data_IF_369652365771
#
_entry.id   IF_369652365771
#
_cell.length_a   1.000
_cell.length_b   1.000
_cell.length_c   1.000
_cell.angle_alpha   90.00
_cell.angle_beta   90.00
_cell.angle_gamma   90.00
#
_symmetry.space_group_name_H-M   'P 1'
#
loop_
_entity.id
_entity.type
_entity.pdbx_description
1 polymer ?
#
# COMPACT_ATOMS: atom_id res chain seq x y z
N UNK A 1 11.42 17.31 35.88
CA UNK A 1 10.99 15.76 35.79
C UNK A 1 9.59 15.88 35.79
N UNK A 2 8.60 15.75 34.08
CA UNK A 2 7.43 15.27 34.03
C UNK A 2 7.15 15.46 32.39
N UNK A 3 8.23 15.19 31.76
CA UNK A 3 7.94 15.67 30.42
C UNK A 3 8.16 14.31 29.29
N UNK A 4 8.85 12.55 30.31
CA UNK A 4 9.47 11.64 29.23
C UNK A 4 8.78 10.73 29.32
N UNK A 5 7.27 10.83 29.25
CA UNK A 5 6.49 9.03 29.64
C UNK A 5 5.11 9.85 28.00
N UNK A 6 5.31 10.64 27.68
CA UNK A 6 4.25 10.09 26.16
C UNK A 6 4.87 9.82 24.73
N UNK A 7 6.41 9.89 24.53
CA UNK A 7 6.70 9.13 23.09
C UNK A 7 7.50 8.07 22.90
N UNK A 8 6.68 6.99 24.26
CA UNK A 8 6.94 5.63 24.19
C UNK A 8 5.36 4.69 23.98
N UNK A 9 4.59 5.45 23.94
CA UNK A 9 2.95 4.25 23.54
C UNK A 9 3.01 4.52 22.26
N UNK A 10 3.42 5.01 20.90
CA UNK A 10 3.28 5.10 19.69
C UNK A 10 4.13 3.73 19.07
N UNK A 11 4.98 3.41 19.67
CA UNK A 11 5.53 2.39 18.68
C UNK A 11 4.85 0.59 19.15
N UNK A 12 4.32 0.37 19.94
CA UNK A 12 3.41 -0.52 20.40
C UNK A 12 2.43 -1.27 19.51
N UNK A 13 1.84 -0.33 18.44
CA UNK A 13 0.40 -0.88 17.81
C UNK A 13 0.39 -1.11 16.71
N UNK A 14 1.67 -1.52 16.22
CA UNK A 14 1.96 -2.14 14.99
C UNK A 14 2.58 -3.69 14.43
N UNK A 15 2.34 -4.30 15.89
CA UNK A 15 3.27 -5.37 15.83
C UNK A 15 1.98 -6.59 16.10
N UNK A 16 0.08 -6.63 15.11
CA UNK A 16 -0.53 -7.48 15.55
C UNK A 16 -1.79 -7.34 14.61
N UNK A 17 -1.02 -7.52 13.47
CA UNK A 17 -1.70 -8.53 12.58
C UNK A 17 -0.82 -8.51 11.24
N UNK A 18 0.00 -9.81 11.42
CA UNK A 18 0.30 -10.70 9.88
C UNK A 18 -0.43 -11.95 9.96
N UNK A 19 -1.36 -12.92 9.27
CA UNK A 19 -2.39 -13.70 8.93
C UNK A 19 -1.05 -14.63 8.17
N UNK A 20 -0.38 -15.46 8.62
CA UNK A 20 -0.19 -16.43 7.95
C UNK A 20 -1.16 -17.47 6.82
N UNK A 21 -0.86 -16.87 5.46
CA UNK A 21 -1.70 -17.89 4.34
C UNK A 21 -0.89 -19.04 4.19
N UNK A 22 -1.09 -20.09 4.69
CA UNK A 22 -0.92 -21.00 4.39
C UNK A 22 -1.58 -21.54 3.77
N UNK A 23 -1.46 -21.82 1.74
CA UNK A 23 -1.81 -22.07 1.00
C UNK A 23 -1.61 -23.87 0.97
N UNK A 24 -2.00 -24.46 1.49
CA UNK A 24 -2.08 -26.25 1.24
C UNK A 24 -3.20 -26.43 0.13
N UNK A 25 -2.92 -26.70 -1.36
CA UNK A 25 -3.22 -26.97 -2.04
C UNK A 25 -3.09 -28.62 -2.19
N UNK A 26 -4.41 -29.41 -1.80
CA UNK A 26 -4.40 -30.18 -2.15
C UNK A 26 -4.82 -30.95 -3.71
N UNK A 27 -4.51 -31.63 -4.21
CA UNK A 27 -4.50 -31.97 -5.36
C UNK A 27 -5.69 -33.05 -5.15
N UNK A 28 -7.27 -32.97 -5.81
CA UNK A 28 -8.35 -33.88 -5.39
C UNK A 28 -8.05 -34.46 -7.57
N UNK A 29 -7.78 -35.48 -7.04
CA UNK A 29 -7.63 -36.38 -8.41
C UNK A 29 -9.46 -37.28 -8.26
N UNK A 30 -9.53 -37.06 -9.91
CA UNK A 30 -10.95 -37.52 -10.08
C UNK A 30 -10.39 -38.83 -10.75
N UNK A 31 -11.17 -39.82 -9.58
CA UNK A 31 -11.10 -41.11 -9.93
C UNK A 31 -12.62 -41.08 -10.72
N UNK A 32 -12.50 -41.75 -12.39
CA UNK A 32 -13.30 -41.62 -13.22
C UNK A 32 -13.87 -43.48 -12.84
N UNK A 33 -14.80 -43.71 -12.46
CA UNK A 33 -15.00 -44.75 -12.35
C UNK A 33 -16.21 -45.58 -13.29
N UNK A 34 -15.99 -45.99 -14.47
CA UNK A 34 -16.77 -46.64 -14.93
C UNK A 34 -17.11 -47.62 -14.68
N UNK A 35 -18.57 -48.05 -13.97
CA UNK A 35 -19.24 -49.31 -14.06
C UNK A 35 -19.91 -49.72 -15.51
N UNK A 36 -19.66 -50.92 -15.72
CA UNK A 36 -19.66 -51.54 -16.99
C UNK A 36 -20.82 -52.20 -16.53
N UNK A 37 -22.23 -51.84 -17.04
CA UNK A 37 -23.46 -52.79 -17.04
C UNK A 37 -23.36 -54.02 -17.99
N UNK A 38 -23.03 -54.95 -17.61
CA UNK A 38 -23.17 -56.51 -18.25
C UNK A 38 -24.90 -57.32 -18.41
N UNK A 39 -25.24 -56.68 -19.21
CA UNK A 39 -26.83 -57.46 -20.14
C UNK A 39 -27.02 -58.53 -20.07
N UNK A 40 -27.10 -59.45 -19.28
CA UNK A 40 -27.65 -60.93 -19.23
C UNK A 40 -28.79 -61.04 -19.84
N UNK A 41 -28.25 -61.53 -21.34
CA UNK A 41 -29.80 -62.25 -21.99
C UNK A 41 -29.68 -63.98 -21.83
N UNK A 42 -30.55 -64.06 -21.01
CA UNK A 42 -31.18 -65.65 -20.83
C UNK A 42 -32.40 -65.66 -22.06
N UNK A 43 -31.77 -66.84 -22.83
CA UNK A 43 -32.61 -67.57 -24.14
C UNK A 43 -33.59 -68.60 -23.37
N UNK A 44 -34.42 -68.10 -23.60
CA UNK A 44 -35.76 -69.04 -23.37
C UNK A 44 -35.69 -70.37 -24.85
N UNK A 45 -35.34 -71.74 -24.32
CA UNK A 45 -35.43 -72.85 -25.76
C UNK A 45 -36.63 -73.45 -24.87
N UNK A 46 -37.38 -73.02 -26.36
CA UNK A 46 -39.22 -73.77 -26.45
C UNK A 46 -38.72 -75.10 -26.67
N UNK A 47 -39.16 -76.83 -25.80
CA UNK A 47 -39.35 -77.89 -26.44
C UNK A 47 -40.67 -78.32 -26.30
N UNK A 48 -41.13 -78.84 -27.88
CA UNK A 48 -42.28 -79.22 -28.21
C UNK A 48 -42.02 -81.08 -28.05
N UNK A 49 -42.53 -81.36 -27.38
CA UNK A 49 -43.53 -82.81 -27.47
C UNK A 49 -44.42 -83.45 -26.49
N UNK A 50 -45.47 -84.08 -26.70
CA UNK A 50 -46.11 -84.96 -27.66
C UNK A 50 -47.48 -85.92 -26.96
N UNK A 51 -48.10 -85.52 -27.65
CA UNK A 51 -49.88 -86.00 -27.40
C UNK A 51 -49.62 -87.59 -26.85
N UNK A 52 -50.18 -87.85 -25.76
CA UNK A 52 -51.89 -88.50 -26.04
C UNK A 52 -52.75 -88.57 -24.78
N UNK A 53 -54.19 -88.93 -25.65
CA UNK A 53 -55.43 -88.42 -24.87
C UNK A 53 -55.88 -89.58 -23.70
N UNK A 54 -56.65 -89.44 -22.72
CA UNK A 54 -58.09 -89.40 -22.40
C UNK A 54 -58.04 -89.47 -20.59
N UNK A 55 -58.86 -89.04 -19.93
CA UNK A 55 -60.06 -89.55 -19.33
C UNK A 55 -60.93 -87.64 -18.81
N UNK A 56 -61.59 -87.99 -18.98
CA UNK A 56 -62.85 -87.44 -18.08
C UNK A 56 -63.11 -85.73 -16.80
N UNK A 57 -63.96 -85.17 -17.34
CA UNK A 57 -64.65 -83.90 -17.21
C UNK A 57 -64.32 -83.46 -16.11
N UNK A 58 -63.53 -84.42 -14.62
CA UNK A 58 -63.26 -83.52 -13.40
C UNK A 58 -61.95 -83.45 -12.75
N UNK A 59 -61.18 -83.90 -14.10
CA UNK A 59 -59.96 -82.98 -13.94
C UNK A 59 -59.55 -81.90 -15.12
N UNK A 60 -60.38 -81.56 -15.75
CA UNK A 60 -60.46 -80.17 -16.56
C UNK A 60 -60.75 -79.01 -15.60
N UNK A 61 -61.93 -79.13 -14.74
CA UNK A 61 -62.13 -77.98 -13.62
C UNK A 61 -61.16 -77.98 -12.79
N UNK A 62 -60.12 -79.01 -12.48
CA UNK A 62 -59.18 -78.86 -11.65
C UNK A 62 -57.96 -78.14 -12.32
N UNK A 63 -57.60 -78.10 -13.37
CA UNK A 63 -56.48 -77.93 -14.59
C UNK A 63 -56.99 -76.37 -15.15
N UNK A 64 -58.64 -76.01 -14.66
CA UNK A 64 -58.40 -74.58 -15.73
C UNK A 64 -58.17 -73.92 -14.10
N UNK A 65 -58.63 -74.52 -12.67
CA UNK A 65 -58.39 -73.39 -11.93
C UNK A 65 -57.10 -73.59 -11.53
N UNK A 66 -56.11 -74.51 -11.30
CA UNK A 66 -54.47 -74.73 -11.09
C UNK A 66 -54.00 -73.60 -12.59
N UNK A 67 -54.42 -73.22 -13.56
CA UNK A 67 -54.04 -72.42 -14.64
C UNK A 67 -54.76 -70.81 -14.48
N UNK A 68 -55.88 -70.75 -13.63
CA UNK A 68 -56.27 -69.21 -12.91
C UNK A 68 -55.55 -69.30 -11.47
N UNK A 69 -54.81 -69.91 -11.07
CA UNK A 69 -54.16 -70.00 -10.14
C UNK A 69 -52.61 -69.24 -10.37
N UNK A 70 -52.18 -69.83 -11.56
CA UNK A 70 -50.80 -69.79 -11.96
C UNK A 70 -50.83 -68.28 -12.49
N UNK A 71 -51.94 -67.97 -12.97
CA UNK A 71 -52.42 -66.52 -13.94
C UNK A 71 -52.08 -65.86 -12.96
N UNK A 72 -52.86 -65.97 -12.00
CA UNK A 72 -52.81 -64.98 -10.63
C UNK A 72 -51.50 -64.80 -10.02
N UNK A 73 -50.97 -65.78 -9.54
CA UNK A 73 -49.44 -65.63 -9.45
C UNK A 73 -48.63 -65.42 -10.46
N UNK A 74 -48.71 -65.24 -11.37
CA UNK A 74 -48.09 -64.41 -12.75
C UNK A 74 -48.17 -62.89 -12.51
N UNK A 75 -49.60 -62.62 -12.44
CA UNK A 75 -50.11 -61.19 -12.58
C UNK A 75 -49.59 -60.37 -11.24
N UNK A 76 -49.21 -61.50 -9.84
CA UNK A 76 -48.63 -60.45 -8.69
C UNK A 76 -47.45 -60.53 -8.96
N UNK A 77 -46.74 -61.18 -9.57
CA UNK A 77 -45.24 -61.25 -9.98
C UNK A 77 -44.71 -60.32 -10.72
N UNK A 78 -46.14 -60.14 -11.92
CA UNK A 78 -45.86 -58.33 -12.53
C UNK A 78 -45.98 -57.35 -12.16
N UNK A 79 -47.25 -57.44 -11.22
CA UNK A 79 -47.10 -56.09 -10.18
C UNK A 79 -45.98 -55.66 -9.17
N UNK A 80 -45.41 -56.98 -8.86
CA UNK A 80 -44.44 -56.54 -7.90
C UNK A 80 -43.28 -56.33 -8.18
N UNK A 81 -43.26 -56.27 -9.61
CA UNK A 81 -41.74 -55.90 -10.59
C UNK A 81 -42.11 -54.57 -10.72
N UNK A 82 -43.20 -54.05 -11.38
CA UNK A 82 -43.60 -52.91 -12.01
C UNK A 82 -43.53 -52.16 -10.39
N UNK A 83 -44.06 -52.33 -9.24
CA UNK A 83 -43.41 -51.32 -7.77
C UNK A 83 -41.49 -51.56 -7.37
N UNK A 84 -41.35 -52.46 -7.80
CA UNK A 84 -39.79 -52.58 -7.93
C UNK A 84 -39.21 -51.39 -8.56
N UNK A 85 -40.05 -51.72 -10.21
CA UNK A 85 -39.36 -50.48 -11.07
C UNK A 85 -39.84 -49.26 -10.93
N UNK A 86 -41.09 -48.74 -9.85
CA UNK A 86 -41.57 -47.48 -9.32
C UNK A 86 -40.72 -46.91 -8.45
N UNK A 87 -40.33 -48.02 -7.35
CA UNK A 87 -39.36 -47.64 -6.28
C UNK A 87 -38.23 -47.26 -7.20
N UNK A 88 -37.48 -47.84 -7.84
CA UNK A 88 -36.02 -47.29 -8.20
C UNK A 88 -36.41 -46.18 -9.11
N UNK A 89 -37.03 -46.28 -9.95
CA UNK A 89 -37.40 -44.63 -10.56
C UNK A 89 -37.05 -43.52 -9.75
N UNK A 90 -37.93 -43.88 -8.72
CA UNK A 90 -38.05 -42.66 -7.69
C UNK A 90 -36.51 -42.50 -6.74
N UNK A 91 -35.91 -43.69 -6.88
CA UNK A 91 -34.25 -43.42 -6.20
C UNK A 91 -33.63 -42.50 -7.04
N UNK A 92 -33.57 -42.61 -8.40
CA UNK A 92 -33.07 -41.93 -9.31
C UNK A 92 -33.35 -40.64 -9.79
N UNK A 93 -34.61 -40.26 -9.16
CA UNK A 93 -35.41 -39.14 -9.12
C UNK A 93 -35.15 -38.54 -7.83
N UNK A 94 -34.75 -38.78 -6.67
CA UNK A 94 -34.19 -38.61 -6.04
C UNK A 94 -32.52 -38.15 -5.62
N UNK A 95 -31.84 -38.57 -6.31
CA UNK A 95 -30.52 -39.08 -6.90
C UNK A 95 -30.34 -37.72 -7.66
N UNK A 96 -31.38 -37.39 -8.48
CA UNK A 96 -31.00 -35.93 -9.87
C UNK A 96 -31.34 -34.90 -9.05
N UNK A 97 -32.17 -35.39 -8.02
CA UNK A 97 -32.54 -33.63 -7.17
C UNK A 97 -31.66 -33.30 -6.18
N UNK A 98 -30.64 -34.23 -5.25
CA UNK A 98 -29.54 -34.61 -4.59
C UNK A 98 -28.15 -33.23 -5.66
N UNK A 99 -27.99 -34.19 -6.96
CA UNK A 99 -27.02 -33.64 -7.82
C UNK A 99 -27.70 -31.83 -7.96
N UNK A 100 -28.65 -31.58 -8.39
CA UNK A 100 -29.42 -30.52 -8.51
C UNK A 100 -28.93 -29.03 -7.44
N UNK A 101 -29.31 -29.52 -6.21
CA UNK A 101 -29.09 -28.73 -5.23
C UNK A 101 -27.46 -28.61 -4.85
N UNK A 102 -26.56 -29.71 -4.90
CA UNK A 102 -25.24 -30.04 -4.78
C UNK A 102 -24.61 -28.59 -5.92
N UNK A 103 -25.36 -28.96 -7.42
CA UNK A 103 -24.65 -27.75 -8.41
C UNK A 103 -25.47 -26.30 -8.23
N UNK A 104 -26.38 -26.01 -7.21
CA UNK A 104 -26.74 -24.95 -7.09
C UNK A 104 -25.91 -24.23 -5.76
N UNK A 105 -25.80 -25.06 -4.85
CA UNK A 105 -24.56 -24.54 -3.75
C UNK A 105 -22.72 -24.33 -4.33
N UNK A 106 -22.76 -25.22 -4.72
CA UNK A 106 -21.67 -24.69 -6.40
C UNK A 106 -22.09 -22.90 -6.77
N UNK A 107 -22.55 -23.23 -7.40
CA UNK A 107 -23.03 -21.65 -8.20
C UNK A 107 -22.80 -20.78 -7.24
N UNK A 108 -23.60 -20.55 -5.58
CA UNK A 108 -23.72 -19.74 -4.62
C UNK A 108 -22.40 -19.38 -4.28
N UNK A 109 -21.38 -20.65 -3.62
CA UNK A 109 -20.10 -20.18 -3.25
C UNK A 109 -19.59 -19.58 -4.50
N UNK A 110 -19.69 -19.98 -6.19
CA UNK A 110 -18.52 -19.16 -7.01
C UNK A 110 -19.24 -17.51 -7.04
N UNK A 111 -20.70 -17.12 -6.25
CA UNK A 111 -20.87 -16.10 -6.81
C UNK A 111 -20.44 -15.14 -5.76
N UNK A 112 -20.23 -15.61 -4.25
CA UNK A 112 -19.92 -14.90 -3.26
C UNK A 112 -18.38 -14.77 -3.26
N UNK A 113 -17.82 -15.85 -3.82
CA UNK A 113 -16.16 -15.52 -4.14
C UNK A 113 -16.25 -14.48 -5.14
N UNK A 114 -16.81 -14.07 -6.27
CA UNK A 114 -16.57 -13.05 -7.28
C UNK A 114 -17.36 -11.56 -6.59
N UNK A 115 -17.93 -11.98 -6.03
CA UNK A 115 -18.62 -10.53 -4.85
C UNK A 115 -17.46 -9.85 -4.10
N UNK A 116 -16.93 -11.08 -3.25
CA UNK A 116 -15.95 -10.63 -2.60
C UNK A 116 -14.35 -9.90 -3.67
N UNK A 117 -13.84 -10.76 -4.61
CA UNK A 117 -13.30 -10.44 -5.15
C UNK A 117 -13.03 -8.79 -6.05
N UNK A 118 -15.01 -8.61 -6.06
CA UNK A 118 -14.99 -7.42 -6.94
C UNK A 118 -14.94 -5.99 -5.28
N UNK A 119 -14.95 -6.21 -4.32
CA UNK A 119 -15.21 -5.31 -3.01
C UNK A 119 -13.66 -5.41 -2.91
N UNK A 120 -12.83 -6.25 -3.00
CA UNK A 120 -11.31 -6.28 -2.62
C UNK A 120 -11.10 -5.13 -3.59
N UNK A 121 -10.92 -5.18 -5.18
CA UNK A 121 -10.58 -4.55 -6.24
C UNK A 121 -11.02 -3.28 -5.99
N UNK A 122 -12.23 -3.02 -5.91
CA UNK A 122 -12.94 -1.51 -5.39
C UNK A 122 -12.21 -0.90 -4.24
N UNK A 123 -11.84 -1.45 -3.02
CA UNK A 123 -11.42 -0.88 -2.27
C UNK A 123 -9.55 -0.45 -2.39
N UNK A 124 -8.85 -1.26 -3.29
CA UNK A 124 -7.25 -1.22 -3.54
C UNK A 124 -7.46 0.27 -4.56
N UNK A 125 -8.55 -0.23 -5.29
CA UNK A 125 -9.30 1.71 -6.24
C UNK A 125 -9.25 2.48 -5.82
N UNK A 126 -9.94 2.71 -4.68
CA UNK A 126 -10.54 3.95 -3.96
C UNK A 126 -8.98 4.42 -2.67
N UNK A 127 -8.23 3.09 -2.58
CA UNK A 127 -6.83 3.62 -1.86
C UNK A 127 -5.75 4.05 -2.65
N UNK A 128 -5.75 3.70 -3.71
CA UNK A 128 -4.68 4.23 -4.97
C UNK A 128 -5.20 5.86 -5.41
N UNK A 129 -6.46 5.83 -5.39
CA UNK A 129 -6.75 7.07 -5.81
C UNK A 129 -6.73 7.99 -4.70
N UNK A 130 -6.72 7.61 -2.94
CA UNK A 130 -6.71 9.00 -2.04
C UNK A 130 -4.94 8.92 -2.13
N UNK A 131 -4.23 7.99 -2.28
CA UNK A 131 -2.71 8.25 -2.27
C UNK A 131 -2.32 8.85 -3.31
N UNK A 132 -3.09 8.71 -4.67
CA UNK A 132 -2.35 10.11 -5.70
C UNK A 132 -3.04 11.21 -5.55
N UNK A 133 -3.92 11.67 -5.06
CA UNK A 133 -4.76 12.98 -4.36
C UNK A 133 -3.39 13.48 -3.65
N UNK A 134 -3.14 12.91 -2.21
CA UNK A 134 -2.44 13.23 -1.07
C UNK A 134 -0.99 13.53 -1.96
N UNK A 135 -0.49 12.75 -2.24
CA UNK A 135 1.12 12.83 -3.21
C UNK A 135 0.98 13.92 -3.94
N UNK A 136 -0.36 14.30 -4.54
CA UNK A 136 -0.48 15.14 -5.37
C UNK A 136 -0.58 16.44 -5.25
N UNK A 137 -1.36 16.32 -3.86
CA UNK A 137 -1.49 18.15 -2.97
C UNK A 137 0.08 17.95 -1.98
N UNK A 138 0.48 16.96 -1.94
CA UNK A 138 2.20 17.51 -1.26
C UNK A 138 2.99 17.98 -2.16
N UNK A 139 3.39 17.13 -3.33
CA UNK A 139 4.30 17.91 -4.19
C UNK A 139 4.02 19.20 -4.83
N UNK A 140 2.80 19.55 -4.60
CA UNK A 140 2.19 21.14 -5.25
C UNK A 140 2.32 22.21 -4.26
N UNK A 141 2.31 21.53 -2.66
CA UNK A 141 2.78 22.32 -2.07
C UNK A 141 3.68 22.60 -1.56
N UNK A 142 4.97 21.08 -1.92
CA UNK A 142 6.12 21.40 -1.54
C UNK A 142 7.14 22.74 -2.69
N UNK A 143 5.69 22.30 -4.13
CA UNK A 143 6.73 23.48 -4.94
C UNK A 143 6.07 24.98 -5.18
N UNK A 144 4.69 25.24 -4.56
CA UNK A 144 4.46 26.09 -3.88
C UNK A 144 5.11 26.98 -2.98
N UNK A 145 5.99 26.43 -2.20
CA UNK A 145 7.15 26.88 -1.10
C UNK A 145 8.16 27.07 -1.89
N UNK A 146 8.55 26.13 -2.92
CA UNK A 146 10.31 26.53 -3.53
C UNK A 146 9.64 27.85 -3.98
N UNK A 147 8.54 28.10 -4.69
CA UNK A 147 8.51 29.28 -5.50
C UNK A 147 8.73 30.54 -4.54
N UNK A 148 8.20 30.50 -3.48
CA UNK A 148 8.31 31.77 -2.49
C UNK A 148 10.32 31.94 -2.21
N UNK A 149 10.75 30.97 -2.08
CA UNK A 149 12.39 31.27 -1.87
C UNK A 149 12.63 31.76 -3.41
N UNK A 150 12.30 31.33 -4.51
CA UNK A 150 12.99 31.64 -5.60
C UNK A 150 12.24 33.31 -5.39
N UNK A 151 10.96 33.20 -5.50
CA UNK A 151 10.24 35.21 -5.44
C UNK A 151 11.81 35.73 -4.25
N UNK A 152 12.07 35.69 -3.20
CA UNK A 152 12.66 35.91 -2.40
C UNK A 152 14.20 35.95 -3.06
N UNK A 153 14.52 35.13 -3.46
CA UNK A 153 16.07 35.56 -4.84
C UNK A 153 15.66 37.15 -5.93
N UNK A 154 14.53 36.90 -6.38
CA UNK A 154 14.46 37.53 -7.44
C UNK A 154 13.96 39.09 -7.18
N UNK A 155 13.35 38.95 -5.84
CA UNK A 155 13.13 40.23 -5.51
C UNK A 155 14.42 41.01 -4.22
N UNK A 156 15.54 40.61 -4.13
CA UNK A 156 16.69 40.41 -3.43
C UNK A 156 17.16 41.35 -3.54
N UNK A 157 17.07 42.19 -2.46
CA UNK A 157 17.97 43.79 -2.36
C UNK A 157 19.62 43.54 -2.49
N UNK A 158 20.31 44.87 -2.47
CA UNK A 158 21.49 44.90 -2.65
C UNK A 158 22.31 44.36 -1.43
N UNK A 159 21.55 44.52 -0.31
CA UNK A 159 22.08 44.33 1.27
C UNK A 159 21.31 42.70 1.62
N UNK A 160 21.07 41.76 0.48
CA UNK A 160 20.63 40.67 0.36
C UNK A 160 19.53 40.33 1.87
N UNK A 161 18.72 41.46 2.14
CA UNK A 161 18.02 41.42 3.32
C UNK A 161 18.92 41.56 4.50
N UNK A 162 19.65 42.29 4.33
CA UNK A 162 20.52 42.44 5.96
C UNK A 162 21.40 41.21 5.91
N UNK A 163 21.69 40.06 5.34
CA UNK A 163 22.27 39.07 6.02
C UNK A 163 24.05 39.21 5.38
N UNK A 164 24.50 39.80 6.37
CA UNK A 164 25.98 40.30 6.43
C UNK A 164 26.96 38.78 6.67
N UNK A 165 26.39 37.74 7.16
CA UNK A 165 27.04 36.78 6.53
C UNK A 165 27.48 36.39 5.82
N UNK A 166 26.50 36.22 4.86
CA UNK A 166 27.21 36.06 3.08
C UNK A 166 28.48 36.89 2.79
N UNK A 167 28.40 38.06 2.85
CA UNK A 167 30.29 38.60 2.63
C UNK A 167 31.33 37.65 3.23
N UNK A 168 31.25 37.43 4.65
CA UNK A 168 32.17 36.46 5.41
C UNK A 168 32.02 35.12 4.36
N UNK A 169 31.21 34.27 3.99
CA UNK A 169 31.54 32.96 3.18
C UNK A 169 32.03 33.29 1.99
N UNK A 170 33.00 32.71 1.69
CA UNK A 170 33.71 32.66 0.31
C UNK A 170 33.84 31.08 -0.59
N UNK A 171 33.83 31.41 -1.73
CA UNK A 171 34.18 29.81 -2.38
C UNK A 171 36.03 29.98 -2.46
N UNK A 172 36.23 28.63 -2.14
CA UNK A 172 37.37 28.04 -2.32
C UNK A 172 38.14 28.13 -3.61
N UNK A 173 37.09 27.71 -4.55
CA UNK A 173 37.96 27.61 -5.81
C UNK A 173 37.90 28.93 -6.39
N UNK A 174 38.78 29.20 -7.41
CA UNK A 174 38.49 30.49 -8.42
C UNK A 174 37.22 30.70 -9.69
N UNK A 175 36.56 31.62 -9.60
CA UNK A 175 36.73 32.84 -9.00
C UNK A 175 36.89 32.95 -7.23
N UNK A 176 37.45 33.60 -6.42
CA UNK A 176 37.14 33.35 -5.21
C UNK A 176 36.50 35.12 -4.73
N UNK A 177 35.02 34.61 -4.90
CA UNK A 177 34.06 35.29 -5.05
C UNK A 177 33.29 34.98 -3.82
N UNK A 178 32.65 35.73 -2.94
CA UNK A 178 31.80 35.74 -1.75
C UNK A 178 30.61 35.39 -2.43
N UNK A 179 29.98 34.43 -1.21
CA UNK A 179 28.12 34.24 -1.26
C UNK A 179 27.47 35.59 -1.60
N UNK A 180 27.78 36.95 -1.07
CA UNK A 180 27.28 38.26 -1.42
C UNK A 180 27.38 38.24 -3.09
N UNK A 181 28.38 38.44 -3.72
CA UNK A 181 28.46 38.28 -5.31
C UNK A 181 27.19 37.78 -6.02
N UNK A 182 27.53 38.55 -7.15
CA UNK A 182 26.36 38.07 -8.05
C UNK A 182 25.77 37.12 -8.89
N UNK A 183 27.26 36.29 -9.13
CA UNK A 183 27.58 35.18 -9.74
C UNK A 183 26.07 33.45 -9.87
N UNK A 184 26.08 33.05 -10.68
CA UNK A 184 25.08 31.76 -10.72
C UNK A 184 25.22 31.17 -9.30
N UNK A 185 26.33 30.67 -9.06
CA UNK A 185 26.33 30.02 -8.39
C UNK A 185 26.48 30.02 -6.40
N UNK A 186 26.71 31.65 -6.66
CA UNK A 186 26.61 32.52 -5.82
C UNK A 186 24.64 32.64 -4.80
N UNK A 187 23.81 33.09 -6.49
CA UNK A 187 22.34 33.12 -6.31
C UNK A 187 22.06 31.62 -5.86
N UNK A 188 22.66 30.43 -6.52
CA UNK A 188 21.98 29.41 -6.52
C UNK A 188 22.17 28.90 -4.77
N UNK A 189 23.61 29.22 -4.06
CA UNK A 189 23.58 29.29 -2.66
C UNK A 189 22.53 30.04 -1.92
N UNK A 190 22.66 31.43 -2.54
CA UNK A 190 21.32 32.14 -1.35
C UNK A 190 19.83 31.21 -1.32
N UNK A 191 19.62 31.01 -2.61
CA UNK A 191 18.36 30.18 -3.09
C UNK A 191 18.15 29.60 -1.81
N UNK A 192 18.82 28.74 -1.94
CA UNK A 192 18.73 27.21 -1.29
C UNK A 192 18.41 27.25 0.47
N UNK A 193 19.85 28.59 1.02
CA UNK A 193 19.90 28.98 2.07
C UNK A 193 18.33 30.13 2.49
N UNK A 194 17.56 30.23 1.62
CA UNK A 194 16.27 31.21 2.04
C UNK A 194 15.05 30.11 1.64
N UNK A 195 15.07 29.06 1.28
CA UNK A 195 14.62 28.02 1.22
C UNK A 195 14.50 27.35 2.49
N UNK A 196 15.73 27.49 3.78
CA UNK A 196 15.27 27.06 5.38
C UNK A 196 14.65 27.95 6.08
N UNK A 197 15.03 29.22 5.33
CA UNK A 197 14.76 30.90 6.29
C UNK A 197 13.76 31.08 5.97
N UNK A 198 13.00 30.41 5.16
CA UNK A 198 11.94 30.69 4.72
C UNK A 198 10.97 31.64 5.43
N UNK A 199 10.56 31.22 6.79
CA UNK A 199 9.83 31.42 7.78
C UNK A 199 9.97 32.48 8.48
N UNK A 200 11.53 33.31 8.03
CA UNK A 200 12.05 34.34 8.97
C UNK A 200 11.86 35.94 7.84
N UNK A 201 11.32 36.94 8.47
CA UNK A 201 11.26 37.96 7.86
C UNK A 201 12.40 38.93 7.50
N UNK A 202 12.44 39.90 6.83
CA UNK A 202 13.56 40.69 7.09
C UNK A 202 14.74 40.76 8.14
N UNK A 203 13.94 41.44 9.29
CA UNK A 203 14.26 41.98 10.32
C UNK A 203 14.97 40.58 10.75
N UNK A 204 13.99 39.10 10.88
CA UNK A 204 14.62 37.97 11.96
C UNK A 204 15.65 38.18 11.24
N UNK A 205 16.25 37.72 10.08
CA UNK A 205 17.18 37.58 8.80
C UNK A 205 18.03 38.64 9.11
N UNK A 206 18.07 39.52 9.37
CA UNK A 206 19.11 40.70 10.07
C UNK A 206 19.57 39.75 11.15
N UNK A 207 18.79 40.09 12.63
CA UNK A 207 19.23 39.61 13.51
C UNK A 207 20.02 38.08 13.54
N UNK A 208 19.29 37.12 13.05
CA UNK A 208 19.88 35.65 13.00
C UNK A 208 21.26 35.78 12.25
N UNK A 209 21.15 36.58 11.30
CA UNK A 209 22.80 36.63 10.68
C UNK A 209 23.84 37.91 11.35
N UNK A 210 23.45 38.59 12.05
CA UNK A 210 24.42 39.21 13.87
C UNK A 210 24.83 38.05 14.21
N UNK A 211 23.82 37.43 14.95
CA UNK A 211 23.87 36.43 15.95
C UNK A 211 24.98 35.16 15.37
N UNK A 212 25.26 34.93 14.23
CA UNK A 212 25.77 34.07 13.74
C UNK A 212 27.23 34.45 13.62
N UNK A 213 27.29 35.43 13.35
CA UNK A 213 28.47 36.47 13.06
C UNK A 213 28.93 36.86 14.42
N UNK A 214 28.12 36.97 15.76
CA UNK A 214 29.08 36.59 16.79
C UNK A 214 29.49 35.46 17.51
N UNK A 215 28.38 34.36 17.38
CA UNK A 215 29.13 33.29 17.41
C UNK A 215 30.16 32.55 16.64
N UNK A 216 30.78 33.19 15.51
CA UNK A 216 31.72 33.26 14.65
C UNK A 216 31.65 31.19 14.38
N UNK A 217 30.57 31.17 13.64
CA UNK A 217 29.59 30.02 13.39
C UNK A 217 28.71 29.77 11.78
N UNK A 218 29.32 31.21 11.24
CA UNK A 218 29.45 31.22 9.71
C UNK A 218 28.83 29.97 8.92
N UNK A 219 30.10 29.33 8.65
CA UNK A 219 30.07 28.55 7.59
C UNK A 219 29.31 26.87 8.04
N UNK A 220 29.48 26.85 9.31
CA UNK A 220 28.40 25.57 9.89
C UNK A 220 27.31 26.01 9.81
N UNK A 221 27.04 27.13 10.16
CA UNK A 221 25.24 26.95 10.04
C UNK A 221 24.53 27.13 8.56
N UNK A 222 25.52 28.52 7.67
CA UNK A 222 25.21 28.43 6.03
C UNK A 222 25.29 27.27 5.12
N UNK A 223 26.24 26.79 5.50
CA UNK A 223 26.73 25.59 4.18
C UNK A 223 25.99 24.46 4.55
N UNK A 224 25.62 23.90 5.70
CA UNK A 224 24.54 22.50 6.37
C UNK A 224 23.21 22.98 6.17
N UNK A 225 22.74 24.20 6.68
CA UNK A 225 21.64 24.61 5.77
C UNK A 225 21.11 24.80 4.12
N UNK A 226 22.29 24.98 3.70
CA UNK A 226 22.38 25.48 2.11
C UNK A 226 22.55 23.69 1.28
N UNK A 227 22.96 23.20 1.93
CA UNK A 227 23.01 21.53 1.53
C UNK A 227 21.55 20.84 1.56
N UNK A 228 21.50 21.04 2.91
CA UNK A 228 19.84 20.44 2.96
C UNK A 228 18.87 20.89 2.41
N UNK A 229 19.09 22.52 1.94
CA UNK A 229 18.27 23.19 1.14
C UNK A 229 18.54 22.56 -0.33
N UNK A 230 19.16 22.22 -0.69
CA UNK A 230 19.72 21.86 -1.93
C UNK A 230 19.08 19.98 -2.07
N UNK A 231 19.00 18.97 -1.41
CA UNK A 231 18.59 17.84 -1.30
C UNK A 231 16.89 18.05 -1.66
N UNK A 232 16.72 18.96 -0.79
CA UNK A 232 15.00 19.20 -0.77
C UNK A 232 14.69 19.86 -2.23
N UNK A 233 15.32 21.04 -2.59
CA UNK A 233 14.54 21.43 -3.93
C UNK A 233 15.27 20.30 -5.34
N UNK A 234 16.38 19.45 -4.87
CA UNK A 234 16.56 18.64 -6.12
C UNK A 234 15.44 17.83 -6.51
N UNK A 235 14.64 16.96 -4.96
CA UNK A 235 13.99 16.22 -5.06
C UNK A 235 12.68 16.87 -5.21
N UNK A 236 12.00 18.10 -5.52
CA UNK A 236 10.90 19.12 -6.27
C UNK A 236 10.94 18.92 -7.17
N UNK A 237 12.01 19.14 -7.56
CA UNK A 237 12.35 19.64 -9.58
C UNK A 237 12.07 18.09 -9.89
N UNK A 238 12.48 17.33 -9.03
CA UNK A 238 12.62 15.81 -9.45
C UNK A 238 10.72 15.24 -10.03
N UNK A 239 10.03 15.61 -8.74
CA UNK A 239 8.74 15.27 -8.53
C UNK A 239 8.05 16.13 -8.90
N UNK A 240 7.95 17.18 -9.03
CA UNK A 240 6.94 18.30 -9.81
C UNK A 240 6.36 18.15 -10.80
N UNK A 241 7.29 18.32 -11.89
CA UNK A 241 7.21 17.72 -13.52
C UNK A 241 6.39 16.45 -13.78
N UNK A 242 6.23 15.54 -12.55
CA UNK A 242 5.79 13.66 -12.97
C UNK A 242 4.62 13.32 -12.28
N UNK A 243 3.94 14.53 -11.63
CA UNK A 243 3.20 13.85 -10.36
C UNK A 243 1.90 13.50 -11.42
N UNK A 244 1.39 13.98 -12.24
CA UNK A 244 0.30 13.55 -13.14
C UNK A 244 0.89 12.01 -13.63
N UNK A 245 1.80 11.47 -13.45
CA UNK A 245 2.55 10.13 -13.93
C UNK A 245 2.64 9.27 -13.18
N UNK A 246 1.74 9.22 -11.54
CA UNK A 246 2.04 8.59 -10.67
C UNK A 246 1.02 7.72 -10.42
N UNK A 247 0.06 7.60 -11.50
CA UNK A 247 -0.87 6.55 -11.38
C UNK A 247 0.00 5.36 -12.01
N UNK A 248 0.71 5.31 -12.51
CA UNK A 248 2.14 4.54 -12.94
C UNK A 248 2.47 3.27 -12.07
N UNK A 249 2.48 3.82 -10.53
CA UNK A 249 3.32 3.23 -9.71
C UNK A 249 1.82 2.65 -8.71
N UNK A 250 2.80 1.23 -8.71
CA UNK A 250 1.94 0.59 -7.89
C UNK A 250 1.46 1.13 -6.27
N UNK A 251 0.79 0.62 -5.56
CA UNK A 251 0.21 1.31 -4.27
C UNK A 251 1.33 1.04 -3.25
N UNK A 252 1.87 0.19 -3.08
CA UNK A 252 3.67 -0.02 -2.13
C UNK A 252 4.38 1.27 -2.83
N UNK A 253 4.41 1.38 -4.25
CA UNK A 253 5.40 2.54 -4.33
C UNK A 253 4.85 3.81 -3.95
N UNK A 254 3.18 4.08 -3.87
CA UNK A 254 3.01 5.17 -3.72
C UNK A 254 3.04 5.47 -2.14
N UNK A 255 3.06 4.34 -1.29
CA UNK A 255 2.89 4.71 -0.10
C UNK A 255 4.41 4.80 0.39
N UNK A 256 5.18 4.45 -0.14
CA UNK A 256 6.66 4.33 -0.01
C UNK A 256 7.07 6.03 -0.32
N UNK A 257 7.00 6.57 -1.48
CA UNK A 257 7.28 7.65 -1.75
C UNK A 257 6.56 8.94 -1.29
N UNK A 258 5.06 8.97 -0.87
CA UNK A 258 4.76 9.52 -0.18
C UNK A 258 5.30 9.32 1.30
N UNK A 259 5.80 8.78 1.89
CA UNK A 259 6.43 8.33 3.13
C UNK A 259 7.52 9.46 2.96
N UNK A 260 8.49 8.84 2.51
CA UNK A 260 9.94 9.39 2.14
C UNK A 260 9.63 10.79 1.66
N UNK A 261 8.87 11.26 1.07
CA UNK A 261 9.01 12.43 0.85
C UNK A 261 8.17 13.64 2.02
N UNK A 262 7.23 13.16 2.39
CA UNK A 262 6.98 13.68 3.68
C UNK A 262 8.04 13.77 5.03
N UNK A 263 8.91 12.65 5.16
CA UNK A 263 9.90 12.67 6.00
C UNK A 263 10.88 13.52 5.61
N UNK A 264 11.24 13.43 4.25
CA UNK A 264 12.19 14.84 3.73
C UNK A 264 11.89 16.76 4.12
N UNK A 265 10.12 16.45 4.02
CA UNK A 265 9.86 18.14 4.18
C UNK A 265 9.74 18.44 5.64
N UNK A 266 10.04 17.21 6.36
CA UNK A 266 9.71 16.96 7.70
C UNK A 266 11.13 17.77 8.04
N UNK A 267 12.07 17.21 7.85
CA UNK A 267 13.43 17.65 8.01
C UNK A 267 14.09 19.02 8.02
N UNK A 268 13.24 19.91 6.60
CA UNK A 268 13.35 21.01 6.36
C UNK A 268 12.49 22.18 7.95
N UNK A 269 11.40 21.07 7.78
CA UNK A 269 10.03 22.44 9.42
C UNK A 269 11.09 22.32 10.46
N UNK A 270 11.73 21.06 10.91
CA UNK A 270 12.99 21.00 12.02
C UNK A 270 14.26 22.07 12.56
N UNK A 271 14.65 21.61 11.00
CA UNK A 271 15.68 22.40 10.71
C UNK A 271 15.27 24.21 11.11
N UNK A 272 14.09 24.50 10.00
CA UNK A 272 13.69 25.68 10.23
C UNK A 272 12.99 26.27 11.44
N UNK A 273 12.34 25.48 12.16
CA UNK A 273 11.79 26.09 13.35
C UNK A 273 13.13 25.90 14.41
N UNK A 274 14.20 25.09 14.14
CA UNK A 274 15.34 25.38 15.03
C UNK A 274 16.52 26.61 15.04
N UNK A 275 16.58 27.15 13.86
CA UNK A 275 16.80 28.29 13.67
C UNK A 275 16.14 29.43 13.87
N UNK A 276 14.71 29.42 14.14
CA UNK A 276 13.98 31.05 14.30
C UNK A 276 13.94 30.09 15.89
N UNK A 277 14.19 29.35 16.30
CA UNK A 277 14.01 29.34 17.79
C UNK A 277 15.69 29.81 18.59
N UNK A 278 16.45 29.92 17.77
CA UNK A 278 17.97 30.40 18.18
C UNK A 278 17.53 31.87 18.30
N UNK A 279 17.01 32.14 17.17
CA UNK A 279 16.53 33.94 17.44
C UNK A 279 16.26 34.23 18.76
N UNK A 280 15.07 33.50 18.92
CA UNK A 280 13.99 33.34 20.07
C UNK A 280 14.93 33.36 21.39
N UNK A 281 15.83 32.52 21.93
CA UNK A 281 16.51 31.76 22.61
C UNK A 281 17.47 33.16 23.06
N UNK A 282 18.03 33.68 22.16
CA UNK A 282 19.14 34.28 22.15
C UNK A 282 18.56 36.20 22.69
N UNK A 283 17.03 36.34 21.76
CA UNK A 283 16.41 37.57 22.43
C UNK A 283 16.00 37.60 23.75
N UNK A 284 15.58 36.25 24.57
CA UNK A 284 15.49 36.63 25.62
C UNK A 284 16.54 35.65 26.48
N UNK A 285 17.52 36.13 25.86
CA UNK A 285 18.89 35.37 26.80
C UNK A 285 18.78 34.76 27.28
N UNK A 286 18.69 32.94 27.13
CA UNK A 286 18.06 31.99 27.39
C UNK A 286 19.40 31.51 27.96
N UNK A 287 19.41 30.75 28.91
CA UNK A 287 21.18 29.88 29.14
C UNK A 287 22.69 31.11 28.99
N UNK A 288 22.23 32.72 29.10
CA UNK A 288 22.90 33.70 29.31
C UNK A 288 23.42 33.55 27.75
N UNK A 289 23.28 33.12 26.50
CA UNK A 289 24.06 33.39 25.27
C UNK A 289 23.85 34.62 24.76
N UNK A 290 22.96 35.44 25.58
CA UNK A 290 23.46 36.81 25.01
C UNK A 290 24.37 37.78 25.25
N UNK A 291 24.49 37.29 26.51
CA UNK A 291 25.44 37.92 27.80
C UNK A 291 27.37 37.26 27.75
N UNK A 292 27.12 35.95 27.07
CA UNK A 292 28.46 35.60 27.16
C UNK A 292 28.90 34.45 25.47
N UNK A 293 29.29 35.37 24.93
CA UNK A 293 29.82 34.67 23.50
C UNK A 293 30.57 33.05 23.78
N UNK A 294 30.75 32.97 24.45
CA UNK A 294 31.39 31.51 24.42
C UNK A 294 30.14 30.13 24.90
N UNK A 295 29.24 30.91 25.25
CA UNK A 295 27.77 30.21 25.28
C UNK A 295 27.49 30.19 24.32
N UNK A 296 27.35 30.88 23.34
CA UNK A 296 26.62 31.62 22.25
C UNK A 296 27.30 30.49 20.84
N UNK A 297 28.85 30.78 21.40
CA UNK A 297 29.05 29.36 20.55
C UNK A 297 28.92 27.98 20.69
N UNK A 298 28.81 27.77 21.99
CA UNK A 298 28.73 26.20 21.80
C UNK A 298 27.29 25.70 21.90
N UNK A 299 26.25 26.63 22.09
CA UNK A 299 24.44 26.79 21.77
C UNK A 299 24.64 26.52 20.32
N UNK A 300 25.69 27.76 19.56
CA UNK A 300 25.13 27.05 17.57
C UNK A 300 25.72 25.99 17.44
N UNK A 301 26.88 25.68 17.90
CA UNK A 301 27.93 24.23 17.28
C UNK A 301 26.64 23.22 17.88
N UNK A 302 26.07 23.12 18.57
CA UNK A 302 25.26 22.01 19.26
C UNK A 302 23.87 21.98 17.64
N UNK A 303 23.27 23.28 17.87
CA UNK A 303 22.30 23.37 16.47
C UNK A 303 22.91 22.89 15.25
N UNK A 304 24.30 23.12 14.96
CA UNK A 304 25.01 22.84 13.66
C UNK A 304 24.70 21.57 13.55
N UNK A 305 25.34 20.78 14.59
CA UNK A 305 25.27 19.17 14.59
C UNK A 305 24.12 18.53 14.76
N UNK A 306 23.03 19.02 15.15
CA UNK A 306 21.32 18.76 14.88
C UNK A 306 21.13 18.90 13.28
N UNK A 307 21.69 19.94 12.61
CA UNK A 307 21.44 20.28 11.42
C UNK A 307 21.88 19.30 10.33
N UNK A 308 23.20 18.60 10.53
CA UNK A 308 23.99 18.25 10.15
C UNK A 308 23.19 16.78 10.08
N UNK A 309 22.86 15.71 11.40
CA UNK A 309 21.61 14.45 11.17
C UNK A 309 20.80 14.91 10.14
N UNK A 310 19.86 15.98 10.29
CA UNK A 310 18.92 16.12 9.19
C UNK A 310 19.19 16.11 7.59
N UNK A 311 20.44 17.46 7.63
CA UNK A 311 20.96 16.87 6.22
C UNK A 311 21.44 15.25 5.98
N UNK A 312 21.66 15.18 6.44
CA UNK A 312 22.27 13.41 5.99
C UNK A 312 21.04 12.55 6.10
N UNK A 313 20.09 12.63 6.86
CA UNK A 313 19.02 11.67 6.77
C UNK A 313 17.84 12.76 5.26
N UNK A 314 18.13 13.78 5.03
CA UNK A 314 17.63 14.25 3.33
C UNK A 314 18.17 13.86 2.74
N UNK A 315 19.72 13.41 2.69
CA UNK A 315 20.31 12.93 1.48
C UNK A 315 20.21 11.79 1.17
N UNK A 316 19.79 11.17 2.39
CA UNK A 316 19.43 9.48 2.21
C UNK A 316 18.08 9.31 1.61
N UNK A 317 17.04 10.34 2.26
CA UNK A 317 15.35 10.24 1.55
C UNK A 317 15.57 10.71 0.51
N UNK A 318 16.46 11.15 -0.10
CA UNK A 318 16.62 12.01 -1.75
C UNK A 318 16.88 10.81 -2.64
N UNK A 319 18.09 9.71 -2.31
CA UNK A 319 18.41 8.90 -2.49
C UNK A 319 17.70 7.75 -2.89
N UNK A 320 16.93 7.92 -1.75
CA UNK A 320 15.63 6.49 -1.89
C UNK A 320 14.51 7.15 -2.85
N UNK A 321 14.13 8.11 -2.63
CA UNK A 321 13.19 8.71 -3.55
C UNK A 321 13.62 8.17 -4.73
N UNK A 322 15.07 8.82 -5.35
CA UNK A 322 15.17 9.12 -6.47
C UNK A 322 15.48 7.58 -7.10
N UNK A 323 15.62 6.59 -6.27
CA UNK A 323 15.56 4.80 -6.62
C UNK A 323 14.43 4.32 -7.18
N UNK A 324 12.78 4.91 -7.12
CA UNK A 324 11.57 5.10 -7.28
C UNK A 324 11.85 4.70 -8.66
N UNK A 325 11.26 4.00 -9.27
CA UNK A 325 11.40 3.65 -10.86
C UNK A 325 10.12 3.88 -11.77
N UNK A 326 9.85 3.67 -12.92
CA UNK A 326 8.53 3.72 -13.37
C UNK A 326 7.65 5.19 -13.27
N UNK A 327 7.66 6.11 -13.15
CA UNK A 327 6.68 7.45 -13.31
C UNK A 327 7.58 8.56 -13.62
#
# INVERSE_FOLDING_TARGET
>A
MKYNIIVSLFVFLFLACNPDFNTNQKDIKYHSSKKRIKSNKKRIKSNKKGLSPKTEVNQKNQEVANQNQEVANQNQEVANQNQEVANQNQEVTDQNQEVTDQNQEVTDQNQEVTDQNQEVTDQNQRKKNMLLNDLRNLIEKANADKEKYEKRLKEEPTDQYGIGAFKRLRWHEEPRETVSDNSERSKAYRKLTYGILNDMNTSELKKFSEIIILANEVEGIFNTSSALGGNIDYVIIHLYPKKDNLDKLEISDLENLKDLFEKLLSTKAIVSKMLKQLLLDYQDNKNSIQTDTTKLKLHVEEIIKQIEENQEEAEKLKSDILSIKNF
#
